data_IF_403959229131
#
_entry.id   IF_403959229131
#
_cell.length_a   1.000
_cell.length_b   1.000
_cell.length_c   1.000
_cell.angle_alpha   90.00
_cell.angle_beta   90.00
_cell.angle_gamma   90.00
#
_symmetry.space_group_name_H-M   'P 1'
#
loop_
_entity.id
_entity.type
_entity.pdbx_description
1 polymer ?
#
# COMPACT_ATOMS: atom_id res chain seq x y z
N UNK A 1 -10.96 13.14 -26.25
CA UNK A 1 -9.97 12.66 -25.41
C UNK A 1 -10.79 11.29 -24.65
N UNK A 2 -9.67 10.31 -24.56
CA UNK A 2 -10.69 8.88 -24.15
C UNK A 2 -10.64 9.52 -22.62
N UNK A 3 -11.91 8.96 -22.17
CA UNK A 3 -11.89 9.10 -20.51
C UNK A 3 -11.08 8.71 -19.87
N UNK A 4 -10.36 8.56 -18.94
CA UNK A 4 -8.82 7.84 -17.98
C UNK A 4 -10.02 7.25 -16.79
N UNK A 5 -10.09 5.93 -16.41
CA UNK A 5 -11.03 5.54 -15.55
C UNK A 5 -10.42 4.93 -14.81
N UNK A 6 -8.92 4.39 -14.67
CA UNK A 6 -8.08 3.84 -13.72
C UNK A 6 -6.50 4.76 -13.46
N UNK A 7 -6.92 5.17 -12.15
CA UNK A 7 -5.10 6.05 -11.81
C UNK A 7 -4.44 4.70 -11.33
N UNK A 8 -3.16 4.39 -11.48
CA UNK A 8 -1.81 3.92 -10.81
C UNK A 8 -1.61 5.18 -10.12
N UNK A 9 -1.46 4.47 -8.74
CA UNK A 9 -0.59 5.93 -7.80
C UNK A 9 0.24 4.57 -6.71
N UNK A 10 1.74 4.95 -6.89
CA UNK A 10 2.69 4.34 -6.59
C UNK A 10 3.52 5.51 -5.80
N UNK A 11 4.48 5.05 -4.81
CA UNK A 11 5.88 6.17 -4.15
C UNK A 11 6.64 5.58 -4.17
N UNK A 12 7.74 6.71 -4.68
CA UNK A 12 9.30 6.23 -5.05
C UNK A 12 9.73 7.13 -3.76
N UNK A 13 10.74 5.88 -3.69
CA UNK A 13 11.62 6.43 -2.43
C UNK A 13 13.13 5.85 -3.38
N UNK A 14 14.18 6.80 -3.94
CA UNK A 14 15.56 6.44 -5.27
C UNK A 14 14.56 5.20 -6.29
N UNK A 15 13.43 4.56 -6.42
CA UNK A 15 12.89 3.05 -6.76
C UNK A 15 12.57 3.82 -8.00
N UNK A 16 13.42 4.55 -8.91
CA UNK A 16 13.01 4.65 -10.41
C UNK A 16 13.38 3.83 -11.11
N UNK A 17 14.34 2.66 -11.37
CA UNK A 17 14.31 1.43 -11.73
C UNK A 17 13.46 0.06 -11.62
N UNK A 18 12.77 0.13 -10.29
CA UNK A 18 11.34 -0.56 -10.08
C UNK A 18 10.10 -0.14 -10.41
N UNK A 19 9.94 1.39 -10.43
CA UNK A 19 8.90 2.09 -11.28
C UNK A 19 8.89 1.89 -12.67
N UNK A 20 9.90 2.38 -12.85
CA UNK A 20 10.27 1.95 -14.69
C UNK A 20 9.82 0.52 -15.30
N UNK A 21 9.98 -0.90 -14.25
CA UNK A 21 9.88 -1.72 -14.56
C UNK A 21 8.53 -2.57 -14.32
N UNK A 22 8.32 -1.58 -13.58
CA UNK A 22 6.54 -1.77 -12.70
C UNK A 22 5.40 -1.29 -13.72
N UNK A 23 5.99 0.17 -14.18
CA UNK A 23 5.37 0.81 -15.32
C UNK A 23 5.01 0.13 -16.48
N UNK A 24 6.02 -0.59 -16.99
CA UNK A 24 6.31 -1.27 -18.07
C UNK A 24 5.41 -2.46 -18.04
N UNK A 25 5.34 -3.04 -17.30
CA UNK A 25 4.92 -4.48 -16.71
C UNK A 25 2.97 -4.25 -16.73
N UNK A 26 2.72 -3.14 -16.01
CA UNK A 26 1.55 -2.59 -15.97
C UNK A 26 1.23 -2.40 -17.20
N UNK A 27 1.23 -1.46 -17.92
CA UNK A 27 1.13 -1.11 -19.62
C UNK A 27 0.78 -2.11 -20.52
N UNK A 28 1.91 -2.85 -20.27
CA UNK A 28 1.85 -4.24 -21.26
C UNK A 28 0.89 -5.41 -21.40
N UNK A 29 0.53 -5.65 -20.02
CA UNK A 29 -0.25 -6.37 -19.41
C UNK A 29 -2.01 -6.02 -19.58
N UNK A 30 -1.78 -4.57 -19.81
CA UNK A 30 -3.11 -3.90 -19.76
C UNK A 30 -4.18 -3.80 -20.97
N UNK A 31 -5.53 -4.34 -20.82
CA UNK A 31 -6.05 -4.37 -22.51
C UNK A 31 -6.65 -3.09 -22.65
N UNK A 32 -6.56 -1.93 -21.42
CA UNK A 32 -7.13 -0.68 -22.28
C UNK A 32 -5.76 0.54 -21.56
N UNK A 33 -4.75 0.11 -22.24
CA UNK A 33 -3.87 1.33 -21.14
C UNK A 33 -3.91 2.73 -21.37
N UNK A 34 -4.47 2.85 -22.76
CA UNK A 34 -4.96 4.24 -22.88
C UNK A 34 -6.11 5.24 -21.58
N UNK A 35 -6.54 4.13 -20.86
CA UNK A 35 -7.57 4.62 -19.94
C UNK A 35 -7.03 4.85 -18.59
N UNK A 36 -5.47 4.31 -18.21
CA UNK A 36 -4.38 4.46 -17.28
C UNK A 36 -4.14 5.67 -17.10
N UNK A 37 -4.34 6.42 -16.02
CA UNK A 37 -3.33 7.76 -15.99
C UNK A 37 -2.26 7.11 -14.56
N UNK A 38 -1.18 7.95 -14.10
CA UNK A 38 -0.75 7.80 -13.52
C UNK A 38 0.19 8.88 -12.59
N UNK A 39 -0.04 8.39 -11.26
CA UNK A 39 0.43 9.06 -10.57
C UNK A 39 1.72 8.68 -9.76
N UNK A 40 3.11 9.48 -9.48
CA UNK A 40 4.28 8.67 -8.89
C UNK A 40 4.34 9.71 -8.17
N UNK A 41 4.50 9.07 -6.79
CA UNK A 41 5.06 10.63 -5.42
C UNK A 41 6.45 9.80 -5.07
N UNK A 42 7.31 10.93 -5.10
CA UNK A 42 8.64 11.55 -5.33
C UNK A 42 8.65 11.45 -3.81
N UNK A 43 9.17 10.77 -2.98
CA UNK A 43 9.15 10.93 -1.29
C UNK A 43 10.61 11.20 -1.13
N UNK A 44 11.69 11.77 -1.66
CA UNK A 44 12.89 12.19 -1.69
C UNK A 44 12.51 13.97 -1.57
N UNK A 45 11.63 14.60 -1.84
CA UNK A 45 11.20 15.85 -2.14
C UNK A 45 12.06 16.06 -3.35
N UNK A 46 12.07 15.44 -4.75
CA UNK A 46 12.50 16.17 -5.72
C UNK A 46 13.84 15.82 -6.04
N UNK A 47 14.42 15.56 -5.17
CA UNK A 47 15.73 14.37 -5.28
C UNK A 47 16.35 13.46 -5.98
N UNK A 48 15.05 12.64 -6.53
CA UNK A 48 15.33 11.54 -7.21
C UNK A 48 15.02 12.01 -8.59
N UNK A 49 16.21 12.40 -9.72
CA UNK A 49 15.91 13.52 -10.59
C UNK A 49 15.33 12.90 -12.17
N UNK A 50 15.87 10.99 -12.20
CA UNK A 50 15.55 10.46 -12.64
C UNK A 50 14.32 9.88 -12.85
N UNK A 51 13.04 9.96 -12.29
CA UNK A 51 11.71 9.82 -11.79
C UNK A 51 11.22 10.74 -13.09
N UNK A 52 11.64 11.88 -13.51
CA UNK A 52 11.29 12.68 -14.64
C UNK A 52 11.49 11.79 -16.15
N UNK A 53 11.78 10.66 -15.98
CA UNK A 53 12.30 9.92 -17.69
C UNK A 53 11.05 8.76 -17.37
N UNK A 54 10.51 8.64 -16.26
CA UNK A 54 8.63 8.07 -16.53
C UNK A 54 7.58 8.64 -17.72
N UNK A 55 8.14 10.13 -17.76
CA UNK A 55 7.14 10.88 -18.33
C UNK A 55 6.97 10.16 -20.54
N UNK A 56 8.52 9.49 -20.51
CA UNK A 56 8.05 8.56 -21.59
C UNK A 56 7.42 7.19 -21.62
N UNK A 57 6.96 6.97 -20.68
CA UNK A 57 6.13 5.55 -20.48
C UNK A 57 4.75 5.53 -20.30
N UNK A 58 4.36 7.22 -20.18
CA UNK A 58 2.76 7.45 -20.35
C UNK A 58 2.78 8.66 -20.53
N UNK A 59 1.58 8.93 -21.17
CA UNK A 59 1.04 10.65 -22.09
C UNK A 59 0.16 11.34 -20.69
N UNK A 60 -0.09 10.63 -19.67
CA UNK A 60 -0.58 11.25 -18.29
C UNK A 60 0.04 10.74 -17.29
N UNK A 61 1.39 11.07 -17.22
CA UNK A 61 1.61 10.99 -15.55
C UNK A 61 2.06 12.28 -14.96
N UNK A 62 1.99 12.17 -13.82
CA UNK A 62 1.80 13.15 -12.60
C UNK A 62 2.91 12.42 -11.41
N UNK A 63 4.13 13.62 -11.62
CA UNK A 63 4.81 13.19 -10.32
C UNK A 63 4.84 14.15 -9.67
N UNK A 64 4.62 14.06 -7.93
CA UNK A 64 4.40 14.83 -7.06
C UNK A 64 5.07 14.76 -6.03
N UNK A 65 6.06 15.71 -5.55
CA UNK A 65 7.28 15.96 -4.66
C UNK A 65 6.27 15.77 -3.20
N UNK A 66 6.58 15.08 -2.65
CA UNK A 66 7.06 14.71 -1.06
C UNK A 66 7.81 14.49 -0.51
N UNK A 67 7.64 14.93 1.02
CA UNK A 67 9.24 15.34 2.04
C UNK A 67 8.72 13.75 2.77
N UNK A 68 9.09 12.48 2.19
CA UNK A 68 9.21 11.70 3.57
C UNK A 68 10.66 10.94 4.13
N UNK A 69 11.65 12.19 3.65
CA UNK A 69 13.08 11.85 4.59
C UNK A 69 13.26 12.03 5.98
N UNK A 70 14.24 11.25 6.90
CA UNK A 70 13.87 11.50 8.22
C UNK A 70 12.28 10.58 8.78
N UNK A 71 11.32 10.53 8.21
CA UNK A 71 10.42 9.59 8.32
C UNK A 71 10.69 7.96 8.59
N UNK A 72 9.73 7.22 9.40
CA UNK A 72 10.24 6.01 9.46
C UNK A 72 9.27 5.19 8.33
N UNK A 73 9.49 4.39 7.70
CA UNK A 73 9.02 3.62 6.51
C UNK A 73 7.58 4.08 6.35
N UNK A 74 6.83 3.03 7.31
CA UNK A 74 5.22 3.39 7.18
C UNK A 74 4.66 4.89 7.14
N UNK A 75 5.22 5.35 7.91
CA UNK A 75 5.08 7.07 7.75
C UNK A 75 5.15 7.54 6.63
N UNK A 76 6.54 7.65 6.34
CA UNK A 76 6.80 7.95 5.08
C UNK A 76 6.50 7.90 4.22
N UNK A 77 5.89 6.52 3.75
CA UNK A 77 4.91 5.65 2.86
C UNK A 77 3.57 6.15 2.80
N UNK A 78 2.72 6.35 3.91
CA UNK A 78 1.91 6.53 4.57
C UNK A 78 1.10 8.27 4.02
N UNK A 79 2.63 8.87 4.54
CA UNK A 79 1.95 10.55 4.08
C UNK A 79 1.98 10.92 2.67
N UNK A 80 2.92 10.21 2.04
CA UNK A 80 2.76 9.99 0.13
C UNK A 80 1.86 9.40 -0.25
N UNK A 81 1.20 8.39 0.19
CA UNK A 81 -0.19 8.00 -0.35
C UNK A 81 -1.51 8.52 -0.12
N UNK A 82 -1.10 9.38 1.02
CA UNK A 82 -2.19 10.75 1.54
C UNK A 82 -2.29 11.69 0.68
N UNK A 83 -0.70 12.19 0.39
CA UNK A 83 -0.52 13.42 -0.72
C UNK A 83 -0.96 12.85 -1.90
N UNK A 84 -0.71 11.47 -2.51
CA UNK A 84 -1.17 11.04 -3.71
C UNK A 84 -2.96 11.10 -4.36
N UNK A 85 -3.23 10.34 -3.01
CA UNK A 85 -4.89 9.98 -3.35
C UNK A 85 -5.71 11.42 -3.29
N UNK A 86 -5.40 12.78 -3.22
CA UNK A 86 -5.17 13.87 -3.53
C UNK A 86 -5.69 14.66 -5.02
N UNK A 87 -4.82 13.33 -5.74
CA UNK A 87 -4.59 14.16 -7.24
C UNK A 87 -4.97 12.86 -7.73
N UNK A 88 -6.10 11.95 -6.79
CA UNK A 88 -6.58 10.83 -7.97
C UNK A 88 -7.99 11.20 -8.05
N UNK A 89 -8.13 11.44 -10.05
CA UNK A 89 -9.25 12.14 -10.15
C UNK A 89 -10.53 11.24 -11.21
N UNK A 90 -9.78 9.72 -11.18
CA UNK A 90 -10.57 8.77 -11.78
C UNK A 90 -11.46 8.05 -11.10
N UNK A 91 -12.21 7.44 -11.59
CA UNK A 91 -13.30 6.38 -11.31
C UNK A 91 -12.41 5.67 -10.02
N UNK A 92 -11.70 4.66 -10.27
CA UNK A 92 -10.89 3.85 -9.67
C UNK A 92 -9.57 3.91 -9.38
N UNK A 93 -9.09 3.63 -8.30
CA UNK A 93 -7.64 3.60 -8.18
C UNK A 93 -6.70 2.57 -7.55
N UNK A 94 -5.61 2.34 -8.21
CA UNK A 94 -4.80 1.36 -7.95
C UNK A 94 -3.47 1.77 -7.27
N UNK A 95 -3.55 1.45 -5.87
CA UNK A 95 -2.56 2.07 -5.28
C UNK A 95 -1.17 0.49 -5.21
N UNK A 96 -0.30 0.71 -5.59
CA UNK A 96 0.72 -0.49 -6.08
C UNK A 96 2.34 0.33 -5.31
N UNK A 97 2.82 -1.45 -4.97
CA UNK A 97 4.31 -1.06 -4.34
C UNK A 97 5.00 -1.15 -5.59
N UNK A 98 6.12 -0.35 -5.83
CA UNK A 98 7.29 -0.02 -7.03
C UNK A 98 7.97 -1.52 -7.32
N UNK A 99 8.25 -2.45 -5.89
CA UNK A 99 8.57 -3.99 -6.55
C UNK A 99 8.31 -5.37 -6.46
N UNK A 100 6.66 -4.39 -7.05
CA UNK A 100 5.28 -5.45 -7.74
C UNK A 100 5.87 -5.89 -9.44
N UNK A 101 5.16 -6.64 -9.29
CA UNK A 101 5.11 -7.57 -10.66
C UNK A 101 3.70 -8.26 -10.84
N UNK A 102 3.21 -8.11 -12.33
CA UNK A 102 1.70 -8.53 -12.25
C UNK A 102 1.91 -9.50 -13.30
N UNK A 103 1.53 -11.13 -13.43
CA UNK A 103 1.52 -11.93 -14.33
C UNK A 103 0.05 -11.95 -14.99
N UNK A 104 -1.12 -11.19 -14.40
CA UNK A 104 -2.03 -11.81 -15.18
C UNK A 104 -2.13 -10.30 -16.35
N UNK A 105 -2.63 -11.01 -17.96
CA UNK A 105 -2.70 -10.48 -18.67
C UNK A 105 -4.20 -9.70 -18.58
N UNK A 106 -4.66 -8.45 -19.10
CA UNK A 106 -6.11 -8.03 -19.19
C UNK A 106 -6.39 -7.41 -17.24
N UNK A 107 -4.89 -7.30 -16.91
CA UNK A 107 -5.75 -6.69 -15.21
C UNK A 107 -6.34 -5.93 -14.96
N UNK A 108 -6.48 -4.91 -15.61
CA UNK A 108 -7.24 -3.62 -15.66
C UNK A 108 -8.70 -4.04 -16.05
N UNK A 109 -9.10 -4.69 -17.08
CA UNK A 109 -10.63 -5.22 -16.99
C UNK A 109 -10.72 -6.29 -15.77
N UNK A 110 -9.85 -7.29 -15.65
CA UNK A 110 -10.10 -8.17 -14.40
C UNK A 110 -10.66 -7.56 -13.09
N UNK A 111 -10.30 -6.69 -12.59
CA UNK A 111 -10.15 -5.37 -11.65
C UNK A 111 -11.34 -4.75 -11.74
N UNK A 112 -11.72 -4.16 -13.42
CA UNK A 112 -12.67 -3.31 -13.32
C UNK A 112 -14.50 -4.23 -13.11
N UNK A 113 -14.25 -5.67 -13.68
CA UNK A 113 -15.33 -6.12 -13.93
C UNK A 113 -15.38 -6.93 -12.21
N UNK A 114 -14.87 -7.45 -11.48
CA UNK A 114 -14.93 -7.55 -10.19
C UNK A 114 -15.04 -6.68 -8.91
N UNK A 115 -14.50 -5.09 -9.44
CA UNK A 115 -15.40 -3.80 -8.76
C UNK A 115 -16.42 -3.42 -8.90
N UNK A 116 -17.52 -4.60 -9.71
CA UNK A 116 -18.54 -3.62 -10.17
C UNK A 116 -19.47 -3.50 -8.63
N UNK A 117 -19.63 -4.48 -7.89
CA UNK A 117 -20.38 -4.32 -6.18
C UNK A 117 -19.50 -2.79 -5.56
N UNK A 118 -20.79 -2.33 -4.70
CA UNK A 118 -19.80 -1.33 -3.89
C UNK A 118 -18.89 -2.32 -2.35
N UNK A 119 -18.10 -1.31 -2.30
CA UNK A 119 -17.04 -1.94 -0.93
C UNK A 119 -16.59 -3.02 -0.99
N UNK A 120 -16.40 -3.01 -2.50
CA UNK A 120 -15.11 -4.18 -3.04
C UNK A 120 -14.50 -3.41 -3.53
N UNK A 121 -12.94 -4.30 -2.34
CA UNK A 121 -11.42 -3.63 -2.54
C UNK A 121 -10.44 -5.26 -3.08
N UNK A 122 -10.11 -5.04 -4.29
CA UNK A 122 -9.14 -6.48 -4.86
C UNK A 122 -7.96 -5.89 -4.72
N UNK A 123 -7.21 -7.21 -4.50
CA UNK A 123 -6.16 -7.10 -4.12
C UNK A 123 -4.85 -8.59 -3.25
N UNK A 124 -3.64 -7.52 -3.15
CA UNK A 124 -2.92 -8.80 -2.01
C UNK A 124 -3.23 -9.01 -1.11
N UNK A 125 -3.68 -9.84 -0.03
CA UNK A 125 -2.99 -9.80 1.73
C UNK A 125 -1.92 -10.08 1.65
N UNK A 126 -1.55 -9.84 3.28
CA UNK A 126 -0.55 -10.35 3.79
C UNK A 126 -0.41 -12.03 3.69
N UNK A 127 0.31 -12.32 3.58
CA UNK A 127 0.66 -13.51 3.25
C UNK A 127 1.05 -14.39 5.09
N UNK A 128 -0.11 -15.22 5.45
CA UNK A 128 -0.40 -15.81 7.05
C UNK A 128 0.73 -15.86 7.85
N UNK A 129 1.79 -16.16 6.98
CA UNK A 129 3.26 -16.14 7.91
C UNK A 129 4.14 -14.40 8.88
N UNK A 130 3.10 -13.84 7.70
CA UNK A 130 3.74 -12.41 8.74
C UNK A 130 2.73 -11.90 9.73
N UNK A 131 2.75 -12.31 10.88
CA UNK A 131 2.20 -12.40 11.77
C UNK A 131 2.10 -10.78 12.60
N UNK A 132 0.57 -10.66 12.94
CA UNK A 132 -0.01 -9.40 13.37
C UNK A 132 0.04 -8.51 11.82
N UNK A 133 -0.65 -8.93 10.49
CA UNK A 133 -1.29 -8.45 9.91
C UNK A 133 -2.11 -8.76 9.73
N UNK A 134 -3.01 -7.73 8.53
CA UNK A 134 -4.34 -8.68 8.29
C UNK A 134 -4.22 -9.11 6.89
N UNK A 135 -5.02 -10.94 7.21
CA UNK A 135 -4.71 -11.52 6.08
C UNK A 135 -5.95 -11.69 4.89
N UNK A 136 -7.15 -11.21 5.60
CA UNK A 136 -8.45 -11.69 4.96
C UNK A 136 -8.53 -10.37 4.18
N UNK A 137 -8.43 -9.20 3.98
CA UNK A 137 -7.89 -7.84 3.59
C UNK A 137 -6.68 -7.52 2.41
N UNK A 138 -7.04 -6.49 1.12
CA UNK A 138 -5.72 -6.11 0.63
C UNK A 138 -5.12 -5.35 0.96
N UNK A 139 -3.54 -5.13 0.89
CA UNK A 139 -2.49 -4.70 2.03
C UNK A 139 -2.17 -3.44 0.55
N UNK A 140 -2.15 -2.63 1.02
CA UNK A 140 -1.41 -1.37 -0.29
C UNK A 140 -0.43 -2.28 -0.86
N UNK A 141 0.31 -2.85 -0.92
CA UNK A 141 1.16 -3.70 -1.80
C UNK A 141 0.57 -3.75 -3.29
N UNK A 142 -0.95 -3.64 -3.21
CA UNK A 142 -1.61 -4.14 -3.98
C UNK A 142 -2.87 -3.78 -4.08
N UNK A 143 -3.59 -2.95 -3.85
CA UNK A 143 -4.93 -2.30 -3.67
C UNK A 143 -6.07 -1.89 -4.41
N UNK A 144 -6.71 -2.26 -5.11
CA UNK A 144 -7.60 -1.73 -6.39
C UNK A 144 -8.64 -1.25 -6.04
N UNK A 145 -9.30 0.21 -5.86
CA UNK A 145 -11.00 0.20 -5.43
C UNK A 145 -11.71 1.43 -6.07
N UNK A 146 -12.68 1.82 -5.69
CA UNK A 146 -13.17 3.12 -6.42
C UNK A 146 -12.48 4.13 -5.40
N UNK A 147 -12.64 5.04 -6.08
CA UNK A 147 -11.90 6.29 -5.86
C UNK A 147 -12.53 6.71 -4.34
N UNK A 148 -13.96 6.84 -4.35
CA UNK A 148 -15.02 7.81 -4.08
C UNK A 148 -15.33 7.43 -2.61
N UNK A 149 -14.78 5.90 -2.48
CA UNK A 149 -15.30 4.99 -1.26
C UNK A 149 -14.06 5.14 -0.48
N UNK A 150 -12.86 5.34 -1.04
CA UNK A 150 -12.24 5.73 0.40
C UNK A 150 -12.09 6.58 0.27
N UNK A 151 -12.01 7.95 -0.31
CA UNK A 151 -12.40 9.17 -0.47
C UNK A 151 -13.22 9.55 0.90
N UNK A 152 -14.63 8.79 0.78
CA UNK A 152 -16.02 9.47 2.14
C UNK A 152 -15.48 8.60 3.43
N UNK A 153 -14.42 7.64 3.42
CA UNK A 153 -13.91 7.00 4.62
C UNK A 153 -13.38 8.71 5.66
N UNK A 154 -12.76 9.29 4.85
CA UNK A 154 -12.05 10.92 5.12
C UNK A 154 -11.32 9.89 6.68
N UNK A 155 -10.12 9.11 6.49
CA UNK A 155 -9.10 8.22 7.09
C UNK A 155 -7.76 8.24 5.97
N UNK A 156 -6.54 8.31 6.94
CA UNK A 156 -5.61 8.38 6.49
C UNK A 156 -4.56 6.82 6.34
N UNK A 157 -3.25 7.24 5.53
CA UNK A 157 -2.82 5.52 5.45
C UNK A 157 -2.44 5.60 6.63
N UNK A 158 -2.02 6.66 7.77
CA UNK A 158 -1.11 6.53 8.87
C UNK A 158 -1.30 4.94 9.57
N UNK A 159 -0.10 4.32 9.80
CA UNK A 159 -0.33 3.40 10.63
C UNK A 159 -0.65 3.46 11.92
N UNK A 160 -0.90 4.34 12.68
CA UNK A 160 -0.43 4.58 14.22
C UNK A 160 -1.92 5.25 14.92
N UNK A 161 -2.92 4.85 15.44
CA UNK A 161 -3.95 5.02 15.93
C UNK A 161 -3.84 5.34 17.24
N UNK A 162 -2.74 5.29 17.79
CA UNK A 162 -2.93 5.67 19.59
C UNK A 162 -1.50 5.32 20.34
N UNK A 163 -1.28 6.53 20.91
CA UNK A 163 -0.37 6.47 22.27
C UNK A 163 0.29 5.08 22.34
N UNK A 164 -0.80 4.37 23.09
CA UNK A 164 -0.37 2.81 23.49
C UNK A 164 0.65 2.03 22.11
N UNK A 165 0.02 2.18 21.31
CA UNK A 165 0.50 1.44 20.11
C UNK A 165 2.25 1.99 19.44
N UNK A 166 2.35 3.02 20.10
CA UNK A 166 3.77 4.19 20.10
C UNK A 166 4.66 3.43 20.96
N UNK A 167 4.14 2.98 22.14
CA UNK A 167 4.95 2.78 23.61
C UNK A 167 5.13 1.25 23.06
N UNK A 168 4.28 0.61 22.71
CA UNK A 168 4.48 -1.01 22.13
C UNK A 168 5.62 -1.12 21.32
N UNK A 169 5.40 -0.05 20.34
CA UNK A 169 6.44 -0.33 19.08
C UNK A 169 8.02 0.14 19.19
N UNK A 170 7.91 0.68 20.34
CA UNK A 170 9.17 1.52 20.80
C UNK A 170 9.88 0.17 21.88
N UNK A 171 9.13 -0.26 22.66
CA UNK A 171 9.78 -1.88 23.17
C UNK A 171 10.42 -2.46 22.22
N UNK A 172 9.44 -2.88 21.58
CA UNK A 172 9.60 -3.92 20.75
C UNK A 172 10.99 -3.67 19.62
N UNK A 173 10.62 -2.69 19.25
CA UNK A 173 11.90 -1.85 18.14
C UNK A 173 13.62 -1.95 19.27
N UNK A 174 13.38 -1.55 20.86
CA UNK A 174 14.68 -2.16 21.55
C UNK A 174 14.82 -3.60 21.39
N UNK A 175 14.02 -4.14 21.63
CA UNK A 175 13.95 -5.94 21.86
C UNK A 175 14.76 -6.19 20.43
N UNK A 176 14.19 -5.89 19.61
CA UNK A 176 14.64 -5.87 18.15
C UNK A 176 16.26 -5.86 18.31
N UNK A 177 16.29 -4.37 18.20
CA UNK A 177 18.21 -3.97 17.90
C UNK A 177 18.72 -4.93 18.63
N UNK A 178 18.22 -5.34 19.90
CA UNK A 178 19.07 -6.27 20.85
C UNK A 178 19.04 -7.98 19.94
N UNK A 179 18.89 -7.77 18.60
CA UNK A 179 19.05 -8.75 18.05
C UNK A 179 17.86 -10.41 18.59
N UNK A 180 17.35 -10.28 19.47
CA UNK A 180 16.32 -11.19 20.13
C UNK A 180 15.19 -11.33 18.93
N UNK A 181 14.68 -10.26 18.39
CA UNK A 181 13.21 -10.67 17.48
C UNK A 181 13.49 -9.97 16.30
N UNK A 182 13.92 -10.57 15.23
CA UNK A 182 13.37 -10.43 13.62
C UNK A 182 14.01 -11.40 12.98
N UNK A 183 14.26 -11.97 13.34
CA UNK A 183 15.00 -13.13 12.06
C UNK A 183 13.42 -14.30 12.10
N UNK A 184 13.02 -14.76 11.12
CA UNK A 184 12.38 -15.58 10.66
C UNK A 184 13.02 -16.93 11.36
N UNK A 185 14.19 -17.26 11.08
CA UNK A 185 15.14 -18.23 11.63
C UNK A 185 14.84 -18.58 13.35
N UNK A 186 14.80 -17.46 13.84
CA UNK A 186 14.55 -17.38 15.24
C UNK A 186 13.10 -17.57 15.59
N UNK A 187 12.26 -16.86 15.01
CA UNK A 187 10.71 -17.11 15.38
C UNK A 187 10.25 -18.45 15.45
N UNK A 188 11.03 -19.36 14.09
CA UNK A 188 10.75 -20.92 13.45
C UNK A 188 11.90 -21.98 14.99
N UNK A 189 12.56 -21.19 15.62
CA UNK A 189 13.29 -21.95 16.07
C UNK A 189 12.96 -22.41 17.95
N UNK A 190 11.93 -20.75 18.02
CA UNK A 190 11.49 -20.83 19.33
C UNK A 190 9.84 -21.00 19.39
N UNK A 191 9.17 -21.41 19.22
CA UNK A 191 8.25 -21.82 18.91
C UNK A 191 7.07 -20.64 20.27
N UNK A 192 7.41 -21.14 21.47
CA UNK A 192 6.81 -19.94 22.44
C UNK A 192 6.68 -18.53 22.51
N UNK A 193 7.87 -18.53 21.44
CA UNK A 193 7.89 -16.66 21.30
C UNK A 193 6.63 -16.70 20.09
N UNK A 194 6.53 -17.20 19.57
CA UNK A 194 5.52 -17.17 18.35
C UNK A 194 4.20 -17.27 19.08
N UNK A 195 3.49 -18.09 20.31
CA UNK A 195 2.47 -18.41 20.74
C UNK A 195 2.84 -16.86 21.73
N UNK A 196 3.59 -16.57 22.29
CA UNK A 196 3.29 -15.15 23.17
C UNK A 196 2.80 -14.15 22.15
N UNK A 197 3.54 -14.00 20.70
CA UNK A 197 3.23 -12.74 19.75
C UNK A 197 1.52 -13.24 19.23
N UNK A 198 1.24 -14.48 19.26
CA UNK A 198 0.02 -14.48 18.76
C UNK A 198 -0.85 -14.33 20.13
N UNK A 199 -0.63 -14.65 21.51
CA UNK A 199 -1.76 -14.35 22.74
C UNK A 199 -1.42 -12.56 22.69
N UNK A 200 -0.23 -11.90 22.45
CA UNK A 200 -0.03 -10.40 22.52
C UNK A 200 -1.16 -9.47 20.91
N UNK A 201 -1.43 -10.34 19.94
CA UNK A 201 -2.01 -9.74 19.30
C UNK A 201 -3.53 -10.22 19.10
N UNK A 202 -4.11 -10.98 20.04
CA UNK A 202 -5.58 -11.43 20.31
C UNK A 202 -5.98 -10.54 21.08
N UNK A 203 -4.91 -9.89 22.03
CA UNK A 203 -4.83 -9.17 23.22
C UNK A 203 -5.40 -7.77 23.08
N UNK A 204 -4.57 -7.22 22.48
CA UNK A 204 -4.07 -5.69 21.39
C UNK A 204 -4.28 -5.47 20.64
N UNK A 205 -5.29 -6.60 19.80
CA UNK A 205 -5.10 -6.99 17.91
C UNK A 205 -4.13 -6.78 17.11
N UNK A 206 -4.60 -6.09 16.14
CA UNK A 206 -3.25 -6.20 15.01
C UNK A 206 -1.74 -5.61 15.63
N UNK A 207 -0.22 -6.07 15.84
CA UNK A 207 0.49 -5.67 16.72
C UNK A 207 1.34 -4.98 16.06
N UNK A 208 1.13 -5.11 14.56
CA UNK A 208 2.35 -4.66 13.96
C UNK A 208 1.24 -3.75 12.75
N UNK A 209 1.05 -2.50 13.03
CA UNK A 209 0.13 -1.59 12.14
C UNK A 209 0.72 -1.15 10.78
N UNK A 210 0.59 -1.04 9.84
CA UNK A 210 1.17 -0.89 8.16
C UNK A 210 0.21 -0.12 8.03
N UNK A 211 0.98 0.53 6.98
CA UNK A 211 0.41 1.98 6.34
C UNK A 211 -1.04 1.25 5.60
N UNK A 212 -1.90 2.31 5.89
CA UNK A 212 -3.65 1.87 5.30
C UNK A 212 -4.50 1.12 6.47
N UNK A 213 -3.83 0.70 7.53
CA UNK A 213 -4.54 -0.33 8.82
C UNK A 213 -5.73 0.44 9.42
N UNK A 214 -6.54 1.61 9.07
CA UNK A 214 -7.32 2.68 9.32
C UNK A 214 -8.14 2.20 8.49
N UNK A 215 -7.86 2.45 7.47
CA UNK A 215 -9.03 1.89 6.21
C UNK A 215 -9.33 0.70 5.96
N UNK A 216 -8.11 0.02 6.08
CA UNK A 216 -8.70 -1.51 6.41
C UNK A 216 -9.77 -2.11 7.46
N UNK A 217 -9.39 -1.45 8.60
CA UNK A 217 -10.57 -1.60 9.35
C UNK A 217 -11.64 -0.46 9.31
N UNK A 218 -11.51 0.34 9.03
CA UNK A 218 -13.51 0.90 8.27
C UNK A 218 -14.07 -0.21 7.02
N UNK A 219 -13.24 -0.90 6.32
CA UNK A 219 -14.03 -1.90 5.87
C UNK A 219 -14.51 -2.98 5.87
N UNK A 220 -13.39 -3.54 7.01
CA UNK A 220 -13.86 -4.88 8.00
C UNK A 220 -15.04 -4.31 8.70
N UNK A 221 -15.37 -3.49 9.58
CA UNK A 221 -16.89 -3.10 10.29
C UNK A 221 -17.64 -3.04 8.93
N UNK A 222 -17.75 -2.58 8.13
CA UNK A 222 -18.73 -2.94 7.19
C UNK A 222 -19.17 -3.89 6.52
N UNK A 223 -18.27 -4.87 6.35
CA UNK A 223 -18.58 -6.10 5.87
C UNK A 223 -19.32 -6.96 7.25
N UNK A 224 -19.59 -6.27 8.35
CA UNK A 224 -20.31 -6.92 9.74
C UNK A 224 -22.04 -6.15 9.79
N UNK A 225 -21.76 -5.07 9.07
CA UNK A 225 -23.20 -4.92 9.74
C UNK A 225 -24.10 -4.74 8.13
N UNK A 226 -24.03 -5.34 7.12
CA UNK A 226 -24.78 -5.96 6.13
C UNK A 226 -25.30 -7.18 6.34
#
# INVERSE_FOLDING_TARGET
MKQKNITILSVSFYSYSHLERLLKNLMSKAEKPFQIKLVVVDNTNGKDIRLKELEHLASDINIIKNNGEGLQRSISHASALDKGLRYVDTKYCLIIDPDTYIFKSDWDIFCLNNSLEKNVVIGAPYPEWKIGKVHDFPSVIFMFFRTNEIKVLNKNFYPFPSLYRSIYNFIFRKVNRLGFIANKRFMNRYIWLRSITGFMEDLFGITSPDTGSKIIKSFHKKKFTS
#
